data_IF_220833116999
#
_entry.id   IF_220833116999
#
_cell.length_a   1.000
_cell.length_b   1.000
_cell.length_c   1.000
_cell.angle_alpha   90.00
_cell.angle_beta   90.00
_cell.angle_gamma   90.00
#
_symmetry.space_group_name_H-M   'P 1'
#
loop_
_entity.id
_entity.type
_entity.pdbx_description
1 polymer ?
#
# COMPACT_ATOMS: atom_id res chain seq x y z
N UNK A 1 24.15 8.06 15.05
CA UNK A 1 23.92 7.78 13.68
C UNK A 1 22.84 6.55 13.74
N UNK A 2 21.58 7.18 13.61
CA UNK A 2 20.54 6.03 13.68
C UNK A 2 19.10 6.71 12.40
N UNK A 3 19.82 7.04 11.34
CA UNK A 3 18.66 7.24 10.47
C UNK A 3 19.45 6.70 8.87
N UNK A 4 18.97 5.30 8.26
CA UNK A 4 19.70 4.52 7.43
C UNK A 4 18.40 3.52 7.16
N UNK A 5 17.74 2.98 8.09
CA UNK A 5 16.98 1.75 7.67
C UNK A 5 15.26 2.19 7.18
N UNK A 6 14.50 3.06 7.81
CA UNK A 6 13.51 3.69 7.73
C UNK A 6 13.64 4.46 5.88
N UNK A 7 14.54 5.00 6.09
CA UNK A 7 14.53 6.18 4.53
C UNK A 7 14.71 5.79 3.44
N UNK A 8 15.93 4.48 3.40
CA UNK A 8 15.85 2.98 2.49
C UNK A 8 14.94 2.45 1.63
N UNK A 9 14.25 2.06 2.82
CA UNK A 9 12.64 1.23 2.76
C UNK A 9 11.82 1.93 1.88
N UNK A 10 11.70 3.42 2.36
CA UNK A 10 11.54 4.51 1.91
C UNK A 10 10.90 4.69 0.17
N UNK A 11 12.40 5.13 0.20
CA UNK A 11 12.98 4.97 -1.16
C UNK A 11 12.78 3.90 -1.96
N UNK A 12 13.09 2.79 -1.73
CA UNK A 12 12.98 1.55 -2.75
C UNK A 12 11.18 1.14 -2.64
N UNK A 13 10.65 1.74 -2.07
CA UNK A 13 8.87 1.41 -2.28
C UNK A 13 8.45 3.07 -2.99
N UNK A 14 9.18 3.59 -2.81
CA UNK A 14 8.86 5.02 -4.23
C UNK A 14 8.77 4.80 -5.65
N UNK A 15 10.86 4.25 -5.39
CA UNK A 15 11.28 3.92 -7.01
C UNK A 15 10.23 2.61 -7.34
N UNK A 16 9.95 2.05 -6.90
CA UNK A 16 8.68 0.46 -7.32
C UNK A 16 7.59 1.16 -7.42
N UNK A 17 7.23 2.26 -6.55
CA UNK A 17 5.82 2.85 -6.94
C UNK A 17 5.56 3.54 -8.16
N UNK A 18 7.19 4.19 -8.44
CA UNK A 18 7.33 5.19 -9.97
C UNK A 18 6.90 4.52 -11.52
N UNK A 19 7.29 2.86 -11.49
CA UNK A 19 6.97 1.94 -11.93
C UNK A 19 5.45 2.14 -12.15
N UNK A 20 5.01 2.31 -11.09
CA UNK A 20 2.92 1.83 -11.23
C UNK A 20 2.45 2.47 -11.58
N UNK A 21 2.53 4.07 -12.41
CA UNK A 21 2.13 5.50 -13.14
C UNK A 21 0.38 5.08 -12.91
N UNK A 22 -0.35 4.30 -13.05
CA UNK A 22 -1.51 4.70 -12.61
C UNK A 22 -2.54 4.32 -11.38
N UNK A 23 -1.36 3.58 -10.20
CA UNK A 23 -2.04 3.72 -8.99
C UNK A 23 -2.49 5.50 -8.22
N UNK A 24 -2.09 6.31 -8.77
CA UNK A 24 -2.55 7.34 -8.81
C UNK A 24 -3.13 8.17 -9.81
N UNK A 25 -4.02 9.27 -9.70
CA UNK A 25 -4.53 10.43 -10.48
C UNK A 25 -3.05 10.74 -11.18
N UNK A 26 -3.60 11.04 -12.59
CA UNK A 26 -2.52 10.82 -13.81
C UNK A 26 -2.17 12.91 -13.51
N UNK A 27 -2.48 13.47 -12.66
CA UNK A 27 -2.00 14.92 -12.26
C UNK A 27 -1.22 15.05 -11.00
N UNK A 28 -1.43 13.64 -10.25
CA UNK A 28 -1.01 13.74 -9.01
C UNK A 28 0.73 12.74 -9.44
N UNK A 29 1.21 12.95 -8.03
CA UNK A 29 3.11 11.97 -7.62
C UNK A 29 2.75 11.40 -6.50
N UNK A 30 3.02 9.98 -6.72
CA UNK A 30 3.14 9.76 -5.03
C UNK A 30 4.10 9.84 -4.60
N UNK A 31 3.87 9.96 -3.40
CA UNK A 31 5.04 10.59 -1.94
C UNK A 31 5.22 9.75 -1.13
N UNK A 32 3.91 8.80 -0.97
CA UNK A 32 4.03 7.83 0.51
C UNK A 32 3.60 6.49 0.28
N UNK A 33 3.53 5.57 0.74
CA UNK A 33 3.05 4.17 0.94
C UNK A 33 2.77 3.38 1.92
N UNK A 34 1.65 3.11 2.39
CA UNK A 34 1.42 2.23 3.70
C UNK A 34 1.03 0.72 2.81
N UNK A 35 0.98 -0.56 3.35
CA UNK A 35 0.81 -1.64 2.69
C UNK A 35 0.32 -2.68 3.70
N UNK A 36 -0.74 -3.67 3.34
CA UNK A 36 -0.56 -4.64 4.39
C UNK A 36 -0.94 -6.13 3.72
N UNK A 37 -0.54 -7.13 4.08
CA UNK A 37 -0.75 -8.45 3.08
C UNK A 37 -2.08 -8.95 4.38
N UNK A 38 -3.11 -9.38 3.50
CA UNK A 38 -3.81 -10.34 3.33
C UNK A 38 -3.67 -11.84 3.74
N UNK A 39 -3.14 -12.42 4.48
CA UNK A 39 -2.51 -13.75 4.42
C UNK A 39 -4.26 -14.82 3.86
N UNK A 40 -3.85 -15.43 3.10
CA UNK A 40 -4.84 -16.12 2.67
C UNK A 40 -5.04 -17.39 3.55
N UNK A 41 -4.38 -17.88 4.76
CA UNK A 41 -4.60 -18.41 5.86
C UNK A 41 -6.05 -18.12 6.80
N UNK A 42 -7.14 -18.74 6.22
CA UNK A 42 -8.42 -18.85 7.34
C UNK A 42 -9.57 -17.88 7.19
N UNK A 43 -9.60 -17.80 6.10
CA UNK A 43 -10.90 -16.89 5.40
C UNK A 43 -11.35 -18.06 4.12
N UNK A 44 -12.50 -18.72 4.70
CA UNK A 44 -12.90 -19.97 3.83
C UNK A 44 -14.01 -19.71 2.84
N UNK A 45 -14.57 -18.39 2.97
CA UNK A 45 -15.60 -18.02 2.30
C UNK A 45 -15.36 -16.67 2.22
N UNK A 46 -15.99 -16.30 0.15
CA UNK A 46 -16.51 -14.80 -0.10
C UNK A 46 -16.31 -14.03 1.03
N UNK A 47 -17.67 -14.23 2.44
CA UNK A 47 -17.63 -13.21 2.93
C UNK A 47 -16.56 -12.52 3.78
N UNK A 48 -15.81 -13.72 4.34
CA UNK A 48 -14.75 -13.42 5.18
C UNK A 48 -13.60 -12.74 4.35
N UNK A 49 -13.60 -12.87 3.05
CA UNK A 49 -12.59 -11.98 2.75
C UNK A 49 -12.88 -10.86 2.39
N UNK A 50 -14.52 -10.59 2.27
CA UNK A 50 -14.94 -8.99 1.92
C UNK A 50 -14.43 -8.21 3.24
N UNK A 51 -14.72 -9.31 4.43
CA UNK A 51 -14.60 -8.33 5.65
C UNK A 51 -13.12 -8.40 5.90
N UNK A 52 -12.15 -9.07 5.65
CA UNK A 52 -11.04 -8.92 5.90
C UNK A 52 -10.53 -7.89 5.01
N UNK A 53 -10.70 -7.73 3.64
CA UNK A 53 -10.32 -6.53 3.03
C UNK A 53 -10.68 -5.44 3.74
N UNK A 54 -11.69 -5.46 4.16
CA UNK A 54 -12.80 -3.85 4.67
C UNK A 54 -11.43 -3.30 5.99
N UNK A 55 -11.65 -4.54 6.69
CA UNK A 55 -10.30 -4.22 7.78
C UNK A 55 -9.09 -3.57 7.87
N UNK A 56 -8.67 -4.27 6.23
CA UNK A 56 -7.38 -4.00 6.24
C UNK A 56 -7.44 -2.55 5.66
N UNK A 57 -8.17 -2.43 4.75
CA UNK A 57 -8.47 -1.09 4.01
C UNK A 57 -8.72 0.30 5.16
N UNK A 58 -9.35 -0.39 6.36
CA UNK A 58 -9.35 0.54 7.39
C UNK A 58 -8.45 0.72 8.04
N UNK A 59 -7.47 -0.34 8.67
CA UNK A 59 -6.31 -0.26 8.97
C UNK A 59 -5.22 0.61 8.58
N UNK A 60 -5.02 0.33 6.94
CA UNK A 60 -4.23 1.31 6.26
C UNK A 60 -4.59 2.75 5.96
N UNK A 61 -5.59 3.04 5.69
CA UNK A 61 -6.28 4.22 6.16
C UNK A 61 -5.90 4.96 7.66
N UNK A 62 -6.15 4.20 8.50
CA UNK A 62 -5.52 4.81 9.70
C UNK A 62 -4.31 5.03 9.85
N UNK A 63 -3.32 3.94 9.59
CA UNK A 63 -2.03 4.43 9.57
C UNK A 63 -1.35 5.68 8.51
N UNK A 64 -2.04 5.87 7.41
CA UNK A 64 -2.11 7.27 7.19
C UNK A 64 -2.40 8.31 7.63
N UNK A 65 -3.14 8.47 8.41
CA UNK A 65 -3.79 9.36 8.59
C UNK A 65 -2.84 10.19 10.24
N UNK A 66 -2.62 8.88 10.73
CA UNK A 66 -1.37 8.90 11.67
C UNK A 66 -0.18 9.75 11.10
N UNK A 67 0.02 8.96 10.10
CA UNK A 67 1.76 9.47 9.78
C UNK A 67 1.97 10.46 8.57
N UNK A 68 0.38 11.32 7.95
CA UNK A 68 0.08 11.74 6.64
C UNK A 68 -1.02 12.61 7.34
N UNK A 69 -1.02 13.57 8.01
CA UNK A 69 -2.69 13.71 8.78
C UNK A 69 -2.98 14.59 7.27
N UNK A 70 -4.58 14.49 6.97
CA UNK A 70 -4.80 14.79 6.13
C UNK A 70 -4.80 15.09 4.78
N UNK A 71 -3.55 14.51 4.43
CA UNK A 71 -3.05 14.48 3.00
C UNK A 71 -4.05 13.37 2.13
N UNK A 72 -4.11 13.52 0.91
CA UNK A 72 -4.87 12.97 -0.63
C UNK A 72 -3.99 11.62 -0.27
N UNK A 73 -5.63 9.94 -0.39
CA UNK A 73 -4.96 9.00 -0.35
C UNK A 73 -6.09 8.05 -1.48
N UNK A 74 -5.29 6.74 -1.94
CA UNK A 74 -6.05 6.11 -2.76
C UNK A 74 -6.01 4.88 -2.14
N UNK A 75 -7.01 3.98 -1.73
CA UNK A 75 -6.49 2.89 -1.67
C UNK A 75 -6.77 1.87 -2.45
N UNK A 76 -6.06 0.86 -2.37
CA UNK A 76 -5.75 -0.58 -3.72
C UNK A 76 -6.06 -1.69 -2.92
N UNK A 77 -6.70 -2.72 -3.52
CA UNK A 77 -6.84 -4.39 -3.47
C UNK A 77 -6.60 -5.28 -4.78
N UNK A 78 -5.19 -5.79 -4.51
CA UNK A 78 -4.99 -6.85 -5.79
C UNK A 78 -3.76 -7.93 -5.04
N UNK A 79 -3.51 -8.78 -5.74
CA UNK A 79 -2.63 -9.64 -5.39
C UNK A 79 -0.90 -9.49 -5.24
N UNK A 80 -0.44 -9.61 -4.82
CA UNK A 80 1.37 -9.20 -4.31
C UNK A 80 1.70 -9.61 -5.45
N UNK A 81 1.06 -10.17 -6.51
CA UNK A 81 2.17 -10.22 -7.86
C UNK A 81 1.86 -9.05 -9.38
N UNK A 82 0.80 -7.87 -9.23
CA UNK A 82 0.68 -6.98 -9.64
C UNK A 82 1.27 -6.03 -8.98
N UNK A 83 2.18 -6.04 -7.98
CA UNK A 83 3.00 -4.77 -7.07
C UNK A 83 4.62 -5.21 -7.34
N UNK A 84 4.98 -6.37 -7.97
CA UNK A 84 6.42 -6.51 -7.69
C UNK A 84 7.19 -5.67 -7.19
N UNK A 85 8.26 -5.91 -5.83
CA UNK A 85 8.57 -5.13 -5.09
C UNK A 85 8.35 -4.25 -4.09
N UNK A 86 7.02 -4.61 -3.71
CA UNK A 86 6.09 -3.18 -2.44
C UNK A 86 6.72 -3.97 -1.40
N UNK A 87 6.53 -5.67 -1.58
CA UNK A 87 5.67 -6.40 -0.70
C UNK A 87 6.67 -7.93 -0.59
N UNK A 88 8.15 -7.39 -0.36
CA UNK A 88 8.89 -8.56 -1.36
C UNK A 88 9.17 -9.73 0.52
N UNK A 89 7.79 -9.49 1.69
CA UNK A 89 7.94 -10.83 2.22
C UNK A 89 6.56 -11.42 1.93
N UNK A 90 6.03 -10.63 1.12
CA UNK A 90 4.49 -11.63 0.76
C UNK A 90 4.63 -12.45 -0.40
N UNK A 91 3.56 -13.55 -0.16
CA UNK A 91 3.83 -14.53 -1.15
C UNK A 91 2.91 -14.09 -2.05
N UNK A 92 3.30 -14.27 -3.77
CA UNK A 92 2.69 -13.75 -4.86
C UNK A 92 1.30 -14.04 -5.17
N UNK A 93 0.55 -15.69 -3.95
CA UNK A 93 -0.99 -15.39 -3.91
C UNK A 93 -1.51 -14.80 -3.11
N UNK A 94 -0.67 -14.09 -2.17
CA UNK A 94 -1.41 -13.00 -0.93
C UNK A 94 -2.29 -11.99 -1.97
N UNK A 95 -3.17 -11.34 -0.83
CA UNK A 95 -4.11 -9.74 -1.30
C UNK A 95 -3.26 -9.14 -0.77
N UNK A 96 -2.87 -7.73 -1.00
CA UNK A 96 -2.18 -6.57 -0.70
C UNK A 96 -3.29 -5.85 -0.50
N UNK A 97 -3.39 -4.69 0.45
CA UNK A 97 -4.05 -3.72 0.47
C UNK A 97 -3.20 -3.08 0.59
N UNK A 98 -2.95 -1.54 -0.51
CA UNK A 98 -2.19 -1.01 -0.43
C UNK A 98 -2.58 0.56 -0.38
N UNK A 99 -2.17 1.44 0.42
CA UNK A 99 -2.48 3.02 0.32
C UNK A 99 -1.63 3.66 -0.02
N UNK A 100 -1.93 4.85 -1.11
CA UNK A 100 -0.40 5.36 -1.74
C UNK A 100 -0.97 6.56 -1.38
N UNK A 101 -0.03 7.47 -0.91
CA UNK A 101 -0.55 9.22 -0.60
C UNK A 101 0.27 9.54 -1.46
N UNK A 102 -0.48 10.90 -2.43
CA UNK A 102 -0.35 11.66 -3.41
C UNK A 102 0.03 13.28 -2.91
N UNK A 103 0.44 14.00 -3.62
CA UNK A 103 0.34 15.42 -4.29
C UNK A 103 0.42 15.20 -5.39
N UNK A 104 -1.04 16.68 -6.16
CA UNK A 104 -1.21 17.09 -7.14
C UNK A 104 -0.41 17.77 -7.35
N UNK A 105 0.36 18.57 -9.13
CA UNK A 105 1.47 18.90 -9.23
C UNK A 105 2.42 19.95 -8.54
N UNK A 106 3.82 19.95 -8.31
CA UNK A 106 4.42 21.38 -7.94
C UNK A 106 4.81 21.90 -9.25
#
# INVERSE_FOLDING_TARGET
>A
MSGSTREKGLDTGLEAIGGLTELVPAQARPVDLVYRSLGTSGTDSDGQHDIAAAAARTAVAGEIERLRPGEPYVLHLGPAADYPGLAPESTEAELLVLGVVYRFGE
#
